data_IF_001647324072
#
_entry.id   IF_001647324072
#
_cell.length_a   1.000
_cell.length_b   1.000
_cell.length_c   1.000
_cell.angle_alpha   90.00
_cell.angle_beta   90.00
_cell.angle_gamma   90.00
#
_symmetry.space_group_name_H-M   'P 1'
#
loop_
_entity.id
_entity.type
_entity.pdbx_description
1 polymer ?
#
# COMPACT_ATOMS: atom_id res chain seq x y z
N UNK A 1 23.48 -6.89 -11.39
CA UNK A 1 22.23 -6.87 -11.61
C UNK A 1 21.55 -5.70 -11.77
N UNK A 2 21.95 -4.51 -12.29
CA UNK A 2 20.99 -3.47 -11.78
C UNK A 2 20.45 -3.92 -12.75
N UNK A 3 18.93 -3.40 -13.01
CA UNK A 3 17.80 -3.08 -13.56
C UNK A 3 16.33 -3.40 -12.40
N UNK A 4 15.29 -3.41 -13.17
CA UNK A 4 13.91 -3.42 -12.37
C UNK A 4 13.70 -4.86 -11.75
N UNK A 5 14.51 -6.15 -12.39
CA UNK A 5 14.33 -7.42 -11.97
C UNK A 5 14.95 -7.64 -10.98
N UNK A 6 15.93 -6.88 -10.08
CA UNK A 6 16.63 -7.11 -8.80
C UNK A 6 15.65 -6.01 -8.16
N UNK A 7 15.42 -5.01 -8.26
CA UNK A 7 14.63 -4.91 -7.30
C UNK A 7 13.38 -5.48 -7.22
N UNK A 8 12.70 -5.99 -7.86
CA UNK A 8 11.15 -6.97 -7.79
C UNK A 8 11.94 -8.09 -7.03
N UNK A 9 13.27 -9.02 -7.25
CA UNK A 9 13.54 -9.57 -6.34
C UNK A 9 13.60 -9.34 -4.68
N UNK A 10 14.06 -7.97 -4.58
CA UNK A 10 14.19 -7.32 -3.39
C UNK A 10 12.97 -7.19 -3.14
N UNK A 11 11.95 -6.61 -3.91
CA UNK A 11 10.28 -6.78 -2.99
C UNK A 11 9.80 -7.26 -3.01
N UNK A 12 10.25 -9.03 -3.38
CA UNK A 12 9.40 -10.18 -3.34
C UNK A 12 10.00 -10.86 -1.40
N UNK A 13 10.72 -10.14 -1.12
CA UNK A 13 11.26 -10.70 0.30
C UNK A 13 10.12 -9.59 1.43
N UNK A 14 9.56 -8.75 0.91
CA UNK A 14 8.54 -7.61 1.65
C UNK A 14 7.08 -8.88 1.71
N UNK A 15 6.86 -9.06 3.24
CA UNK A 15 5.63 -9.54 3.29
C UNK A 15 4.50 -8.04 3.14
N UNK A 16 3.37 -8.90 2.82
CA UNK A 16 2.24 -7.65 2.66
C UNK A 16 2.04 -7.18 4.12
N UNK A 17 2.09 -5.98 4.43
CA UNK A 17 2.05 -5.61 6.28
C UNK A 17 0.29 -5.89 6.38
N UNK A 18 0.59 -6.32 7.51
CA UNK A 18 -0.44 -6.46 8.45
C UNK A 18 -0.78 -5.70 9.94
N UNK A 19 -1.90 -5.36 10.03
CA UNK A 19 -1.97 -4.14 11.65
C UNK A 19 -2.44 -5.07 12.42
N UNK A 20 -1.26 -5.81 13.55
CA UNK A 20 -1.41 -6.31 14.23
C UNK A 20 -2.63 -6.03 15.53
N UNK A 21 -2.63 -7.07 16.54
CA UNK A 21 -3.72 -7.07 17.57
C UNK A 21 -3.36 -7.60 18.98
N UNK A 22 -2.49 -7.10 20.04
CA UNK A 22 -2.13 -7.81 20.92
C UNK A 22 -3.24 -8.66 21.95
N UNK A 23 -4.18 -8.15 21.26
CA UNK A 23 -5.76 -9.32 22.19
C UNK A 23 -5.84 -8.17 23.43
N UNK A 24 -5.59 -7.09 23.47
CA UNK A 24 -5.54 -6.13 24.62
C UNK A 24 -6.78 -4.96 23.98
N UNK A 25 -7.21 -4.35 25.29
CA UNK A 25 -8.47 -3.30 24.44
C UNK A 25 -7.99 -2.14 24.25
N UNK A 26 -6.95 -1.74 24.45
CA UNK A 26 -5.78 -0.45 23.40
C UNK A 26 -6.37 -0.74 22.02
N UNK A 27 -5.93 -1.92 21.21
CA UNK A 27 -5.80 -2.42 20.23
C UNK A 27 -7.57 -2.42 19.40
N UNK A 28 -8.00 -2.91 20.62
CA UNK A 28 -9.43 -3.29 19.99
C UNK A 28 -10.17 -1.90 19.77
N UNK A 29 -10.32 -1.14 20.65
CA UNK A 29 -11.18 0.45 21.11
C UNK A 29 -10.08 1.44 19.44
N UNK A 30 -9.29 1.13 19.24
CA UNK A 30 -9.16 1.65 17.75
C UNK A 30 -9.34 1.21 16.84
N UNK A 31 -9.24 0.05 16.46
CA UNK A 31 -9.81 -0.62 15.38
C UNK A 31 -11.45 -0.97 15.29
N UNK A 32 -12.06 -0.67 16.33
CA UNK A 32 -13.35 -0.72 16.79
C UNK A 32 -13.79 0.80 15.88
N UNK A 33 -13.02 1.64 16.29
CA UNK A 33 -13.21 3.07 16.14
C UNK A 33 -12.96 3.37 14.29
N UNK A 34 -12.00 2.32 13.93
CA UNK A 34 -12.20 3.22 12.25
C UNK A 34 -13.13 2.06 11.97
N UNK A 35 -13.42 1.14 11.94
CA UNK A 35 -14.31 0.18 10.95
C UNK A 35 -16.10 0.97 11.53
N UNK A 36 -16.00 1.51 13.05
CA UNK A 36 -17.09 1.79 12.90
C UNK A 36 -17.66 3.49 12.51
N UNK A 37 -16.51 3.76 12.04
CA UNK A 37 -16.71 4.93 11.21
C UNK A 37 -16.84 4.47 9.48
N UNK A 38 -15.75 4.00 8.87
CA UNK A 38 -16.23 3.62 8.14
C UNK A 38 -17.48 2.59 7.61
N UNK A 39 -18.17 2.07 8.07
CA UNK A 39 -19.42 1.58 8.34
C UNK A 39 -20.60 2.19 8.14
N UNK A 40 -20.35 3.29 8.49
CA UNK A 40 -21.20 5.05 8.27
C UNK A 40 -21.32 5.34 7.08
N UNK A 41 -21.01 4.78 5.86
CA UNK A 41 -20.80 4.93 4.50
C UNK A 41 -21.95 4.41 4.14
N UNK A 42 -22.74 5.10 3.11
CA UNK A 42 -23.79 4.36 2.03
C UNK A 42 -23.34 3.15 1.29
N UNK A 43 -22.13 3.16 1.10
CA UNK A 43 -21.44 1.71 0.05
C UNK A 43 -20.22 1.50 0.60
N UNK A 44 -19.63 0.12 -0.34
CA UNK A 44 -18.45 -0.21 -0.33
C UNK A 44 -17.39 0.79 -0.78
N UNK A 45 -18.10 1.22 -1.64
CA UNK A 45 -17.02 2.39 -2.47
C UNK A 45 -16.47 3.43 -1.88
N UNK A 46 -17.59 3.88 -1.26
CA UNK A 46 -17.88 5.23 -0.34
C UNK A 46 -16.40 5.22 0.83
N UNK A 47 -16.78 3.72 1.45
CA UNK A 47 -15.97 3.15 2.60
C UNK A 47 -14.64 3.12 2.31
N UNK A 48 -14.15 2.26 0.90
CA UNK A 48 -12.65 2.39 0.50
C UNK A 48 -12.59 3.94 0.29
N UNK A 49 -12.96 4.38 -0.35
CA UNK A 49 -11.95 6.40 -0.24
C UNK A 49 -12.17 6.80 0.68
N UNK A 50 -12.98 6.53 1.66
CA UNK A 50 -12.93 7.42 2.89
C UNK A 50 -11.34 6.66 3.86
N UNK A 51 -10.59 5.90 3.21
CA UNK A 51 -9.63 5.09 4.27
C UNK A 51 -8.77 6.26 4.10
N UNK A 52 -8.01 6.71 3.10
CA UNK A 52 -7.05 7.54 3.01
C UNK A 52 -7.51 8.79 3.55
N UNK A 53 -8.33 9.03 4.07
CA UNK A 53 -9.03 10.79 4.55
C UNK A 53 -9.23 10.04 6.19
N UNK A 54 -9.20 8.87 6.48
CA UNK A 54 -9.85 8.71 8.09
C UNK A 54 -8.29 8.56 8.77
N UNK A 55 -7.23 7.52 7.48
CA UNK A 55 -5.52 7.35 8.42
C UNK A 55 -5.12 8.17 7.27
N UNK A 56 -4.30 9.27 7.47
CA UNK A 56 -3.17 10.33 7.03
C UNK A 56 -2.10 9.38 6.97
N UNK A 57 -2.05 9.53 5.20
CA UNK A 57 -0.51 8.80 4.70
C UNK A 57 0.77 9.39 5.68
N UNK A 58 1.68 8.66 5.89
CA UNK A 58 2.81 8.71 6.76
C UNK A 58 3.55 7.13 7.70
N UNK A 59 4.60 7.76 7.85
CA UNK A 59 5.57 6.90 8.18
C UNK A 59 4.79 5.92 9.00
N UNK A 60 5.02 4.53 9.12
CA UNK A 60 4.37 3.38 10.10
C UNK A 60 6.17 2.49 10.42
N UNK A 61 6.27 2.28 11.95
CA UNK A 61 6.76 1.15 12.21
C UNK A 61 6.38 -0.13 12.09
N UNK A 62 7.17 -0.96 11.42
CA UNK A 62 6.34 -2.32 10.87
C UNK A 62 7.56 -3.50 12.10
N UNK A 63 7.14 -4.40 12.56
CA UNK A 63 5.07 -5.03 13.06
C UNK A 63 4.67 -3.88 13.61
N UNK A 64 3.48 -3.20 12.65
CA UNK A 64 2.61 -2.12 13.47
C UNK A 64 1.30 -2.87 14.24
N UNK A 65 0.99 -2.34 15.28
CA UNK A 65 -0.26 -2.73 15.81
C UNK A 65 -1.27 -1.18 15.55
N UNK A 66 -2.61 -1.77 15.90
CA UNK A 66 -3.63 -0.73 16.26
C UNK A 66 -3.50 0.04 16.89
N UNK A 67 -3.12 -0.25 18.17
CA UNK A 67 -2.51 0.89 19.15
C UNK A 67 -1.56 1.70 18.89
N UNK A 68 -1.12 1.40 17.98
CA UNK A 68 0.49 2.20 17.55
C UNK A 68 0.30 3.38 16.34
N UNK A 69 -1.08 3.51 15.86
CA UNK A 69 -1.58 4.19 14.72
C UNK A 69 -2.36 5.13 15.08
N UNK A 70 -2.64 5.86 16.17
CA UNK A 70 -2.88 6.97 16.98
C UNK A 70 -1.39 8.21 17.08
N UNK A 71 -1.56 8.97 16.20
CA UNK A 71 -0.42 10.26 16.45
C UNK A 71 -1.45 11.39 16.53
N UNK A 72 -1.22 12.02 17.66
CA UNK A 72 -2.30 13.57 17.74
C UNK A 72 -3.24 12.73 18.08
N UNK A 73 -4.67 13.74 17.51
CA UNK A 73 -5.67 13.99 17.09
C UNK A 73 -5.95 12.61 16.07
N UNK A 74 -5.23 12.15 15.55
CA UNK A 74 -5.76 11.55 14.31
C UNK A 74 -5.00 10.04 14.23
N UNK A 75 -4.77 9.09 13.02
CA UNK A 75 -4.89 8.07 12.46
C UNK A 75 -3.74 8.53 11.39
N UNK A 76 -2.08 7.61 11.41
CA UNK A 76 -1.15 7.53 11.11
C UNK A 76 -1.18 5.99 10.26
N UNK A 77 -1.12 6.49 8.96
CA UNK A 77 -0.75 4.84 7.98
C UNK A 77 0.04 5.13 6.75
N UNK A 78 0.68 4.12 6.59
CA UNK A 78 1.16 3.85 4.98
C UNK A 78 0.44 2.66 4.02
N UNK A 79 0.79 2.51 2.98
CA UNK A 79 0.16 1.75 1.76
C UNK A 79 -0.23 0.11 2.57
N UNK A 80 0.62 0.06 3.43
CA UNK A 80 0.50 -1.42 3.84
C UNK A 80 -1.16 -1.04 5.00
N UNK A 81 -1.20 0.09 5.57
CA UNK A 81 -2.22 0.07 6.48
C UNK A 81 -3.18 0.14 6.11
N UNK A 82 -3.26 0.95 4.88
CA UNK A 82 -4.44 1.46 4.12
C UNK A 82 -4.67 0.35 3.24
N UNK A 83 -4.29 -0.79 2.99
CA UNK A 83 -4.33 -1.57 1.85
C UNK A 83 -5.17 -3.14 3.39
N UNK A 84 -4.49 -2.83 3.92
CA UNK A 84 -4.79 -4.22 5.18
C UNK A 84 -5.97 -3.94 5.92
N UNK A 85 -6.37 -2.33 6.16
CA UNK A 85 -7.59 -1.78 6.59
C UNK A 85 -8.99 -2.06 5.51
N UNK A 86 -8.72 -0.91 3.75
CA UNK A 86 -9.52 -1.73 2.79
C UNK A 86 -9.91 -2.94 2.50
N UNK A 87 -8.76 -3.87 2.59
CA UNK A 87 -9.28 -5.67 2.66
C UNK A 87 -10.04 -6.43 3.47
N UNK A 88 -10.63 -5.52 4.60
CA UNK A 88 -11.06 -5.73 5.85
C UNK A 88 -12.70 -5.39 5.55
N UNK A 89 -12.53 -3.94 5.02
CA UNK A 89 -14.11 -3.80 4.08
C UNK A 89 -14.45 -4.31 3.43
N UNK A 90 -13.51 -4.80 2.10
CA UNK A 90 -14.28 -5.59 1.64
C UNK A 90 -14.46 -6.89 2.15
N UNK A 91 -13.46 -7.30 2.64
CA UNK A 91 -13.94 -8.78 3.48
C UNK A 91 -14.98 -8.95 4.06
N UNK A 92 -15.54 -7.40 5.11
CA UNK A 92 -16.96 -7.70 5.79
C UNK A 92 -18.25 -7.58 4.94
N UNK A 93 -18.06 -6.67 3.99
CA UNK A 93 -18.97 -7.01 2.83
C UNK A 93 -18.78 -7.93 2.02
N UNK A 94 -18.13 -9.04 1.93
CA UNK A 94 -18.15 -9.91 1.32
C UNK A 94 -17.97 -9.77 0.06
N UNK A 95 -17.14 -8.99 -0.43
CA UNK A 95 -16.34 -9.15 -1.76
C UNK A 95 -15.43 -9.16 -1.99
N UNK A 96 -15.13 -10.43 -3.25
CA UNK A 96 -14.16 -11.39 -3.83
C UNK A 96 -12.99 -10.32 -4.19
N UNK A 97 -11.72 -10.47 -3.14
CA UNK A 97 -10.70 -9.73 -3.41
C UNK A 97 -9.30 -10.48 -3.23
N UNK A 98 -8.23 -9.95 -3.85
CA UNK A 98 -7.20 -10.57 -3.26
C UNK A 98 -5.85 -8.83 -2.63
N UNK A 99 -5.08 -9.27 -1.80
CA UNK A 99 -4.05 -8.16 -1.75
C UNK A 99 -2.97 -8.85 -2.75
N UNK A 100 -2.55 -7.42 -3.09
CA UNK A 100 -0.99 -7.32 -3.73
C UNK A 100 -0.04 -6.44 -3.44
N UNK A 101 0.61 -6.14 -4.56
CA UNK A 101 2.02 -4.91 -4.61
C UNK A 101 1.84 -4.47 -5.86
N UNK A 102 2.47 -3.30 -6.30
CA UNK A 102 2.82 -2.58 -7.02
C UNK A 102 3.82 -2.01 -6.94
N UNK A 103 4.70 -1.84 -8.28
CA UNK A 103 5.96 -0.95 -8.03
C UNK A 103 6.24 -0.35 -8.88
N UNK A 104 5.95 0.75 -8.39
CA UNK A 104 6.05 2.38 -9.03
C UNK A 104 7.34 3.06 -9.32
N UNK A 105 7.17 3.89 -10.26
CA UNK A 105 8.47 4.62 -10.82
C UNK A 105 8.14 6.02 -10.01
N UNK A 106 8.55 6.84 -8.98
CA UNK A 106 8.26 7.88 -8.80
C UNK A 106 8.65 9.18 -9.02
N UNK A 107 8.29 10.44 -8.97
CA UNK A 107 9.06 11.19 -9.57
C UNK A 107 10.62 11.41 -8.91
N UNK A 108 11.68 11.50 -9.62
CA UNK A 108 13.33 11.71 -9.34
C UNK A 108 13.32 11.41 -7.68
N UNK A 109 13.02 12.85 -7.33
CA UNK A 109 13.40 13.15 -5.83
C UNK A 109 12.64 12.38 -5.29
N UNK A 110 11.23 12.37 -5.04
CA UNK A 110 10.48 11.67 -4.33
C UNK A 110 10.96 10.34 -3.63
N UNK A 111 11.76 9.35 -3.72
CA UNK A 111 12.68 8.52 -3.14
C UNK A 111 13.13 8.98 -1.85
N UNK A 112 14.54 10.17 -2.23
CA UNK A 112 15.31 10.34 -1.39
C UNK A 112 14.60 10.81 -0.21
N UNK A 113 13.19 11.92 -0.65
CA UNK A 113 12.59 12.57 0.47
C UNK A 113 11.91 11.46 1.25
N UNK A 114 11.08 10.62 0.71
CA UNK A 114 10.27 9.70 1.60
C UNK A 114 11.53 9.21 2.64
N UNK A 115 12.59 8.42 2.16
CA UNK A 115 13.19 7.88 2.80
C UNK A 115 13.80 8.68 4.01
N UNK A 116 13.98 10.13 3.68
CA UNK A 116 14.47 10.89 4.85
C UNK A 116 13.28 10.96 5.74
N UNK A 117 12.09 11.37 5.46
CA UNK A 117 11.09 11.19 6.43
C UNK A 117 10.92 9.92 7.08
N UNK A 118 11.18 8.74 6.31
CA UNK A 118 11.12 7.61 7.21
C UNK A 118 11.84 7.41 8.20
N UNK A 119 13.17 7.81 7.64
CA UNK A 119 14.36 7.71 8.81
C UNK A 119 13.97 8.91 10.23
N UNK A 120 13.87 10.30 9.60
CA UNK A 120 13.18 11.17 10.59
C UNK A 120 12.87 10.22 12.29
N UNK A 121 11.60 9.77 11.00
CA UNK A 121 10.31 9.04 12.07
C UNK A 121 11.13 7.37 12.86
N UNK A 122 12.12 7.05 12.80
CA UNK A 122 12.37 5.75 12.93
C UNK A 122 12.07 4.46 11.91
N UNK A 123 11.37 5.48 11.09
CA UNK A 123 10.72 3.72 10.34
C UNK A 123 11.37 3.20 9.32
N UNK A 124 10.94 2.05 9.33
CA UNK A 124 12.33 0.99 8.31
C UNK A 124 11.67 1.68 6.55
N UNK A 125 12.55 2.17 5.87
CA UNK A 125 12.08 2.79 4.31
C UNK A 125 13.00 1.38 3.24
N UNK A 126 12.62 0.33 3.55
CA UNK A 126 13.31 -1.11 2.93
C UNK A 126 12.22 -1.29 1.75
N UNK A 127 11.19 -0.42 1.92
CA UNK A 127 9.75 -0.38 0.59
C UNK A 127 10.99 0.80 -0.32
N UNK A 128 11.50 1.24 -0.23
CA UNK A 128 12.17 2.12 -0.95
C UNK A 128 13.37 1.42 -1.88
N UNK A 129 13.66 1.83 -2.98
CA UNK A 129 14.91 2.17 -3.81
C UNK A 129 15.49 3.07 -4.50
N UNK A 130 16.39 3.21 -5.44
CA UNK A 130 16.80 3.93 -5.72
C UNK A 130 16.02 4.76 -6.65
N UNK A 131 15.45 4.00 -7.54
CA UNK A 131 14.24 4.71 -8.69
C UNK A 131 12.92 4.28 -8.88
N UNK A 132 12.43 3.40 -7.52
CA UNK A 132 11.48 2.47 -7.87
C UNK A 132 11.10 2.24 -5.97
N UNK A 133 9.71 2.34 -6.22
CA UNK A 133 9.29 1.59 -5.14
C UNK A 133 8.00 0.49 -4.63
N UNK A 134 8.54 -0.16 -3.32
CA UNK A 134 7.32 -0.97 -3.37
C UNK A 134 5.68 -0.12 -3.12
N UNK A 135 5.02 -0.73 -3.23
CA UNK A 135 3.11 -0.19 -3.00
C UNK A 135 2.64 -1.35 -2.83
N UNK A 136 1.30 -1.19 -1.82
CA UNK A 136 0.29 -2.10 -1.05
C UNK A 136 -0.84 -1.84 -1.95
N UNK A 137 -1.13 -2.97 -2.65
CA UNK A 137 -2.75 -2.65 -3.47
C UNK A 137 -3.79 -3.29 -3.77
N UNK A 138 -4.83 -3.65 -3.98
CA UNK A 138 -5.56 -4.25 -4.10
C UNK A 138 -6.21 -4.99 -5.32
N UNK A 139 -6.60 -5.93 -5.64
CA UNK A 139 -7.20 -6.69 -6.69
C UNK A 139 -8.66 -6.70 -6.14
N UNK A 140 -9.70 -6.61 -7.36
CA UNK A 140 -10.92 -6.32 -7.32
C UNK A 140 -11.48 -6.92 -8.57
N UNK A 141 -12.00 -8.30 -8.95
CA UNK A 141 -11.75 -8.46 -10.11
C UNK A 141 -10.69 -8.45 -11.34
N UNK A 142 -11.63 -7.56 -12.30
CA UNK A 142 -10.32 -7.55 -13.17
C UNK A 142 -9.58 -6.40 -13.04
N UNK A 143 -9.84 -5.20 -11.67
CA UNK A 143 -9.05 -4.01 -11.59
C UNK A 143 -8.40 -3.80 -10.46
N UNK A 144 -7.42 -3.14 -10.46
CA UNK A 144 -6.86 -2.79 -8.69
C UNK A 144 -7.29 -1.66 -8.37
N UNK A 145 -6.97 -1.87 -7.24
CA UNK A 145 -7.57 -0.09 -6.61
C UNK A 145 -6.23 0.02 -5.25
N UNK A 146 -5.76 1.25 -5.39
CA UNK A 146 -4.79 1.94 -4.58
C UNK A 146 -5.48 2.46 -3.41
N UNK A 147 -5.56 1.90 -2.52
CA UNK A 147 -6.38 2.48 -0.88
C UNK A 147 -5.85 3.64 -0.69
N UNK A 148 -4.15 3.72 -0.83
CA UNK A 148 -3.69 5.54 -0.86
C UNK A 148 -4.45 6.70 -1.39
N UNK A 149 -4.44 6.12 -2.71
CA UNK A 149 -5.11 7.11 -3.77
C UNK A 149 -6.40 7.42 -3.63
N UNK A 150 -7.19 6.26 -3.13
CA UNK A 150 -8.69 5.82 -3.62
C UNK A 150 -8.91 5.97 -4.93
N UNK A 151 -8.39 4.98 -5.55
CA UNK A 151 -8.26 5.20 -6.87
C UNK A 151 -7.90 3.95 -7.98
N UNK A 152 -9.07 3.49 -9.23
CA UNK A 152 -8.57 2.12 -9.86
C UNK A 152 -8.23 2.52 -10.81
N UNK A 153 -7.30 1.59 -11.09
CA UNK A 153 -6.16 1.23 -11.99
C UNK A 153 -6.13 0.01 -13.02
N UNK A 154 -5.59 -0.23 -13.74
CA UNK A 154 -5.66 -1.53 -14.97
C UNK A 154 -4.64 -2.12 -14.78
N UNK A 155 -3.71 -1.83 -13.79
CA UNK A 155 -2.30 -2.73 -13.60
C UNK A 155 -1.16 -2.21 -14.08
N UNK A 156 -0.34 -2.75 -14.39
CA UNK A 156 1.05 -2.50 -15.10
C UNK A 156 0.72 -1.42 -16.13
N UNK A 157 1.97 -0.26 -16.27
CA UNK A 157 1.31 0.67 -17.26
C UNK A 157 1.15 2.20 -17.10
N UNK A 158 0.15 1.63 -15.83
CA UNK A 158 -0.75 2.83 -15.41
C UNK A 158 -0.41 3.92 -14.73
N UNK A 159 -0.75 5.02 -14.86
CA UNK A 159 0.02 6.23 -13.88
C UNK A 159 -0.84 6.52 -12.82
N UNK A 160 -0.46 6.44 -11.40
CA UNK A 160 -0.80 6.53 -10.37
C UNK A 160 -0.11 8.37 -9.22
N UNK A 161 -0.79 8.99 -8.93
CA UNK A 161 -0.66 10.21 -8.17
C UNK A 161 1.48 9.91 -7.49
N UNK A 162 1.50 8.47 -6.76
CA UNK A 162 2.73 8.10 -6.51
C UNK A 162 3.78 7.80 -7.65
N UNK A 163 3.35 7.92 -8.71
CA UNK A 163 4.19 7.80 -10.06
C UNK A 163 3.52 6.64 -11.38
N UNK A 164 4.32 6.27 -11.97
CA UNK A 164 4.14 5.26 -13.19
C UNK A 164 4.15 3.82 -12.58
N UNK A 165 2.98 3.10 -12.59
CA UNK A 165 2.98 1.67 -12.53
C UNK A 165 4.23 0.55 -13.44
N UNK A 166 4.99 0.15 -12.96
CA UNK A 166 6.07 -0.96 -13.73
C UNK A 166 5.56 -1.97 -13.65
N UNK A 167 5.28 -2.47 -12.17
CA UNK A 167 4.77 -3.99 -12.24
C UNK A 167 3.63 -3.81 -10.88
N UNK A 168 2.91 -5.14 -11.01
CA UNK A 168 2.22 -5.81 -10.27
C UNK A 168 2.15 -6.90 -9.76
N UNK A 169 0.76 -7.33 -9.19
CA UNK A 169 1.50 -8.92 -8.48
C UNK A 169 0.49 -8.91 -7.28
N UNK A 170 0.02 -9.87 -7.18
CA UNK A 170 -1.32 -10.12 -6.52
C UNK A 170 -0.22 -11.41 -5.19
N UNK A 171 -0.74 -11.57 -3.85
CA UNK A 171 -0.51 -11.81 -2.82
C UNK A 171 -0.03 -13.83 -3.29
N UNK A 172 1.36 -13.96 -3.44
CA UNK A 172 1.72 -15.16 -4.20
C UNK A 172 1.86 -15.39 -5.46
N UNK A 173 1.65 -14.66 -6.19
CA UNK A 173 1.23 -14.57 -7.59
C UNK A 173 2.28 -14.66 -8.21
N UNK A 174 2.37 -14.04 -9.83
CA UNK A 174 3.76 -13.82 -10.68
C UNK A 174 3.61 -12.35 -11.05
N UNK A 175 4.87 -11.69 -10.93
CA UNK A 175 5.00 -10.16 -11.54
C UNK A 175 4.34 -10.07 -12.96
N UNK A 176 3.08 -9.41 -12.79
CA UNK A 176 2.76 -8.52 -14.63
C UNK A 176 3.21 -7.72 -14.89
N UNK A 177 4.67 -7.23 -15.76
CA UNK A 177 5.02 -6.26 -15.91
C UNK A 177 4.72 -5.39 -17.05
N UNK A 178 5.07 -3.97 -16.96
CA UNK A 178 4.87 -3.30 -18.19
C UNK A 178 5.53 -3.54 -19.00
N UNK A 179 4.65 -3.77 -20.59
CA UNK A 179 5.27 -3.50 -21.60
C UNK A 179 6.77 -2.70 -22.00
N UNK A 180 6.72 -1.78 -21.65
CA UNK A 180 7.40 -0.62 -22.26
C UNK A 180 8.64 -0.58 -21.20
N UNK A 181 8.32 -1.17 -20.14
CA UNK A 181 9.46 -1.04 -19.08
C UNK A 181 10.20 -2.53 -19.49
N UNK A 182 10.00 -3.61 -20.27
CA UNK A 182 10.71 -4.91 -20.56
C UNK A 182 11.26 -4.64 -21.54
N UNK A 183 11.16 -3.45 -22.54
CA UNK A 183 11.89 -3.37 -23.65
C UNK A 183 13.18 -2.66 -23.50
N UNK A 184 12.63 -1.75 -22.69
CA UNK A 184 14.38 -0.61 -21.60
C UNK A 184 15.35 -1.28 -21.35
N UNK A 185 15.44 -2.47 -20.78
CA UNK A 185 15.99 -3.74 -20.10
C UNK A 185 17.05 -4.34 -21.34
N UNK A 186 16.27 -4.12 -22.54
CA UNK A 186 17.22 -4.74 -23.70
C UNK A 186 18.33 -4.17 -24.52
N UNK A 187 18.25 -2.36 -24.19
CA UNK A 187 19.45 -2.14 -24.82
C UNK A 187 20.57 -2.00 -24.35
N UNK A 188 21.85 -2.30 -24.56
CA UNK A 188 23.30 -2.54 -23.64
C UNK A 188 23.88 -1.45 -22.70
#
# INVERSE_FOLDING_TARGET
MTGLLAELKRFERIDLSRVACHGAACCKAVRYRVFGRLMQYANVGAALAAVPELIRWGPVQWPAHWCDLPEGDGLTGDCGVHADVAAAVLTREAVPHSRGRAVLRPAPLAPAHWRASWNEAGAGDAWIAARVVHHEVIRVGDQWWDPSEARWFSGAGAHLSGGRVLAVREEHGSWQLDPEASATQALP
#
